data_IF_605821445513
#
_entry.id   IF_605821445513
#
_cell.length_a   1.000
_cell.length_b   1.000
_cell.length_c   1.000
_cell.angle_alpha   90.00
_cell.angle_beta   90.00
_cell.angle_gamma   90.00
#
_symmetry.space_group_name_H-M   'P 1'
#
loop_
_entity.id
_entity.type
_entity.pdbx_description
1 polymer ?
#
# COMPACT_ATOMS: atom_id res chain seq x y z
N UNK A 1 15.99 15.34 -21.22
CA UNK A 1 15.47 15.82 -20.58
C UNK A 1 14.07 15.42 -19.95
N UNK A 2 13.34 15.67 -19.45
CA UNK A 2 12.74 14.92 -18.18
C UNK A 2 11.77 15.54 -18.56
N UNK A 3 10.29 14.73 -19.23
CA UNK A 3 9.10 15.21 -19.16
C UNK A 3 8.63 15.69 -17.97
N UNK A 4 7.88 16.57 -17.70
CA UNK A 4 7.47 17.01 -16.76
C UNK A 4 5.99 16.34 -16.48
N UNK A 5 5.34 15.56 -15.35
CA UNK A 5 3.97 14.80 -15.35
C UNK A 5 2.98 16.19 -15.78
N UNK A 6 2.12 15.80 -16.48
CA UNK A 6 0.87 16.73 -16.81
C UNK A 6 0.40 16.87 -16.11
N UNK A 7 -0.49 18.16 -14.68
CA UNK A 7 -1.36 18.06 -14.10
C UNK A 7 -2.48 18.20 -14.53
N UNK A 8 -3.38 16.89 -14.61
CA UNK A 8 -5.33 17.51 -14.43
C UNK A 8 -5.85 18.76 -14.90
N UNK A 9 -6.35 18.53 -16.16
CA UNK A 9 -7.02 20.08 -15.76
C UNK A 9 -8.22 19.94 -15.03
N UNK A 10 -8.39 21.17 -14.57
CA UNK A 10 -9.89 21.12 -13.88
C UNK A 10 -10.90 20.93 -14.80
N UNK A 11 -11.91 19.60 -14.20
CA UNK A 11 -13.46 19.78 -14.93
C UNK A 11 -13.95 20.92 -14.99
N UNK A 12 -14.29 21.66 -15.94
CA UNK A 12 -15.37 22.86 -15.92
C UNK A 12 -16.56 22.32 -15.34
N UNK A 13 -16.47 22.75 -14.37
CA UNK A 13 -18.10 22.48 -13.75
C UNK A 13 -19.33 23.25 -14.58
N UNK A 14 -20.17 22.85 -15.24
CA UNK A 14 -21.38 23.43 -15.90
C UNK A 14 -22.50 23.74 -14.66
N UNK A 15 -23.04 24.79 -14.98
CA UNK A 15 -24.09 25.42 -14.04
C UNK A 15 -25.14 25.32 -13.19
N UNK A 16 -25.27 25.09 -12.03
CA UNK A 16 -26.62 24.69 -11.06
C UNK A 16 -26.53 25.46 -10.20
N UNK A 17 -27.09 26.35 -9.52
CA UNK A 17 -27.53 27.52 -8.57
C UNK A 17 -28.02 27.01 -7.07
N UNK A 18 -27.18 26.29 -6.87
CA UNK A 18 -27.74 26.37 -5.10
C UNK A 18 -26.43 25.69 -4.45
N UNK A 19 -25.56 25.52 -4.64
CA UNK A 19 -24.34 24.92 -3.63
C UNK A 19 -22.97 25.99 -3.52
N UNK A 20 -22.50 26.23 -2.32
CA UNK A 20 -21.75 27.35 -2.03
C UNK A 20 -19.92 26.43 -2.32
N UNK A 21 -19.41 27.32 -2.95
CA UNK A 21 -18.53 27.07 -4.02
C UNK A 21 -17.12 26.46 -2.83
N UNK A 22 -17.20 25.29 -2.39
CA UNK A 22 -15.69 24.74 -1.65
C UNK A 22 -14.82 23.81 -2.24
N UNK A 23 -14.68 24.31 -3.31
CA UNK A 23 -13.26 23.37 -3.99
C UNK A 23 -12.41 24.85 -4.70
N UNK A 24 -11.36 24.89 -3.83
CA UNK A 24 -10.01 25.53 -4.28
C UNK A 24 -9.68 24.87 -4.96
N UNK A 25 -9.36 24.70 -6.27
CA UNK A 25 -8.40 24.15 -7.13
C UNK A 25 -7.27 23.59 -6.04
N UNK A 26 -6.81 22.57 -6.01
CA UNK A 26 -5.60 22.15 -5.28
C UNK A 26 -4.48 22.38 -6.52
N UNK A 27 -3.81 23.65 -6.06
CA UNK A 27 -2.76 24.05 -7.03
C UNK A 27 -1.70 22.99 -7.19
N UNK A 28 -0.65 22.74 -8.19
CA UNK A 28 -0.08 21.87 -9.14
C UNK A 28 1.16 21.75 -7.85
N UNK A 29 1.84 22.69 -7.10
CA UNK A 29 2.80 22.91 -6.08
C UNK A 29 1.74 21.93 -4.68
N UNK A 30 0.56 21.96 -4.69
CA UNK A 30 0.17 21.10 -3.41
C UNK A 30 -0.13 19.64 -3.77
N UNK A 31 -0.08 19.52 -5.33
CA UNK A 31 -0.13 17.93 -5.53
C UNK A 31 1.06 17.03 -5.85
N UNK A 32 1.72 18.47 -6.07
CA UNK A 32 3.56 17.66 -6.09
C UNK A 32 4.53 17.64 -4.70
N UNK A 33 3.53 18.19 -3.40
CA UNK A 33 4.15 18.01 -2.46
C UNK A 33 3.54 16.74 -1.99
N UNK A 34 2.40 16.52 -2.12
CA UNK A 34 1.34 15.38 -1.70
C UNK A 34 1.34 14.01 -2.27
N UNK A 35 2.64 14.26 -3.57
CA UNK A 35 2.94 12.78 -3.79
C UNK A 35 3.80 12.12 -2.94
N UNK A 36 3.50 10.99 -1.99
CA UNK A 36 4.76 10.04 -1.21
C UNK A 36 5.97 9.73 -2.24
N UNK A 37 6.58 10.35 -2.15
CA UNK A 37 7.67 9.90 -2.78
C UNK A 37 8.17 8.73 -2.05
N UNK A 38 8.11 7.79 -3.23
CA UNK A 38 8.83 6.27 -2.96
C UNK A 38 10.12 6.73 -2.78
N UNK A 39 10.30 6.70 -1.83
CA UNK A 39 11.92 6.73 -1.14
C UNK A 39 13.07 5.61 -1.60
N UNK A 40 13.68 6.11 -2.63
CA UNK A 40 14.39 5.25 -2.98
C UNK A 40 16.05 5.99 -2.42
N UNK A 41 16.34 5.22 -1.35
CA UNK A 41 17.53 5.50 -0.71
C UNK A 41 17.32 4.46 0.46
N UNK A 42 16.40 4.34 1.37
CA UNK A 42 16.17 3.30 2.64
C UNK A 42 16.96 2.34 2.17
N UNK A 43 16.68 1.36 1.28
CA UNK A 43 17.64 -0.47 0.83
C UNK A 43 19.25 -0.18 1.23
N UNK A 44 19.56 1.21 0.69
CA UNK A 44 21.18 1.43 0.01
C UNK A 44 21.28 1.45 1.95
N UNK A 45 20.77 2.37 2.37
CA UNK A 45 21.61 2.70 3.74
C UNK A 45 21.39 1.48 4.87
N UNK A 46 20.42 0.77 4.86
CA UNK A 46 19.90 -0.63 5.45
C UNK A 46 20.94 -1.61 5.29
N UNK A 47 21.86 -1.62 4.05
CA UNK A 47 22.71 -2.39 3.76
C UNK A 47 23.89 -2.02 4.52
N UNK A 48 24.44 -0.64 4.72
CA UNK A 48 25.54 -0.09 5.56
C UNK A 48 25.73 0.00 6.82
N UNK A 49 24.44 -0.21 7.48
CA UNK A 49 24.15 0.18 8.87
C UNK A 49 23.42 -1.14 9.56
N UNK A 50 23.58 -2.11 10.06
CA UNK A 50 22.91 -3.58 10.51
C UNK A 50 22.06 -2.51 11.82
N UNK A 51 22.61 -1.86 12.43
CA UNK A 51 21.35 -1.12 13.51
C UNK A 51 20.64 -0.47 13.28
N UNK A 52 20.59 0.06 12.21
CA UNK A 52 19.44 0.93 11.56
C UNK A 52 18.60 -0.17 11.07
N UNK A 53 18.97 -1.20 9.85
CA UNK A 53 18.64 -2.32 9.32
C UNK A 53 17.52 -3.13 10.54
N UNK A 54 17.83 -3.44 11.59
CA UNK A 54 17.88 -4.03 12.99
C UNK A 54 16.37 -2.92 13.34
N UNK A 55 16.41 -1.42 13.62
CA UNK A 55 15.39 -1.02 14.34
C UNK A 55 14.36 -0.46 12.84
N UNK A 56 14.49 -0.44 12.02
CA UNK A 56 13.81 -0.44 10.77
C UNK A 56 12.83 -1.63 10.60
N UNK A 57 13.22 -2.93 10.62
CA UNK A 57 12.41 -4.43 10.24
C UNK A 57 11.42 -4.18 11.71
N UNK A 58 12.26 -3.75 12.77
CA UNK A 58 11.32 -3.35 14.39
C UNK A 58 10.36 -2.74 14.35
N UNK A 59 10.40 -1.55 13.98
CA UNK A 59 9.31 -0.68 14.11
C UNK A 59 8.33 -1.02 12.83
N UNK A 60 8.97 -1.28 11.80
CA UNK A 60 8.28 -1.53 10.49
C UNK A 60 7.96 -2.93 10.35
N UNK A 61 8.37 -3.69 9.00
CA UNK A 61 7.70 -4.78 9.02
C UNK A 61 7.56 -5.75 9.99
N UNK A 62 8.34 -6.00 11.09
CA UNK A 62 7.49 -6.62 12.31
C UNK A 62 6.46 -6.29 12.99
N UNK A 63 6.58 -5.44 13.06
CA UNK A 63 5.50 -4.39 13.83
C UNK A 63 3.86 -4.96 12.63
N UNK A 64 4.05 -4.45 11.68
CA UNK A 64 3.45 -4.57 10.71
C UNK A 64 2.48 -6.31 10.75
N UNK A 65 3.30 -7.32 11.18
CA UNK A 65 2.93 -8.27 10.92
C UNK A 65 2.19 -8.75 12.11
N UNK A 66 3.03 -8.66 13.57
CA UNK A 66 2.44 -8.75 14.89
C UNK A 66 0.45 -7.72 14.51
N UNK A 67 0.47 -6.92 14.05
CA UNK A 67 -1.11 -6.02 13.99
C UNK A 67 -1.63 -7.29 13.32
N UNK A 68 -1.32 -7.44 11.79
CA UNK A 68 -2.31 -8.84 11.20
C UNK A 68 -1.93 -9.55 12.06
N UNK A 69 -1.22 -10.79 12.70
CA UNK A 69 -1.39 -11.86 13.33
C UNK A 69 -2.78 -11.11 14.83
N UNK A 70 -2.69 -10.20 15.14
CA UNK A 70 -3.79 -9.92 16.09
C UNK A 70 -5.27 -9.57 15.49
N UNK A 71 -5.39 -9.42 14.58
CA UNK A 71 -6.60 -9.84 13.75
C UNK A 71 -6.77 -10.70 13.37
N UNK A 72 -6.16 -11.42 13.09
CA UNK A 72 -6.45 -13.05 12.61
C UNK A 72 -6.65 -13.72 13.52
N UNK A 73 -5.84 -13.55 15.07
CA UNK A 73 -6.18 -13.96 16.51
C UNK A 73 -7.94 -13.91 16.57
N UNK A 74 -8.08 -12.89 16.66
CA UNK A 74 -9.30 -12.00 17.22
C UNK A 74 -10.53 -12.97 15.98
N UNK A 75 -10.50 -12.62 14.51
CA UNK A 75 -10.96 -13.60 13.90
C UNK A 75 -11.54 -14.73 14.35
N UNK A 76 -10.21 -15.55 14.43
CA UNK A 76 -9.89 -16.99 15.02
C UNK A 76 -10.98 -17.35 16.18
N UNK A 77 -10.83 -16.35 17.42
CA UNK A 77 -11.67 -16.16 18.84
C UNK A 77 -13.19 -16.13 18.13
N UNK A 78 -13.56 -15.85 17.20
CA UNK A 78 -14.66 -15.59 16.82
C UNK A 78 -15.35 -16.57 16.12
N UNK A 79 -14.34 -17.10 15.81
CA UNK A 79 -15.07 -18.65 14.77
C UNK A 79 -15.28 -18.24 13.53
N UNK A 80 -14.91 -17.16 13.21
CA UNK A 80 -14.68 -16.47 11.62
C UNK A 80 -13.99 -16.97 10.55
N UNK A 81 -12.31 -17.51 10.91
CA UNK A 81 -11.94 -18.17 10.23
C UNK A 81 -10.85 -19.21 11.24
N UNK A 82 -10.88 -19.95 10.37
CA UNK A 82 -9.82 -21.57 10.55
C UNK A 82 -8.58 -21.02 10.60
N UNK A 83 -7.87 -20.55 12.12
CA UNK A 83 -6.39 -20.35 11.98
C UNK A 83 -5.26 -21.18 13.28
N UNK A 84 -4.92 -21.83 12.95
CA UNK A 84 -3.88 -22.32 13.81
C UNK A 84 -2.90 -21.68 14.51
N UNK A 85 -2.10 -21.23 13.76
CA UNK A 85 -1.13 -20.16 14.68
C UNK A 85 -1.33 -18.81 13.89
N UNK A 86 -1.74 -17.78 14.58
CA UNK A 86 -1.76 -16.43 13.45
C UNK A 86 -0.57 -15.49 13.26
N UNK A 87 0.31 -16.13 14.02
CA UNK A 87 1.58 -15.36 12.89
C UNK A 87 2.13 -15.83 11.97
N UNK A 88 2.08 -17.00 11.82
CA UNK A 88 2.26 -17.78 10.52
C UNK A 88 1.39 -17.73 9.40
N UNK A 89 -0.38 -17.39 10.09
CA UNK A 89 -1.18 -16.91 8.83
C UNK A 89 -0.69 -15.56 8.21
N UNK A 90 -0.76 -14.94 8.86
CA UNK A 90 -0.25 -13.70 9.05
C UNK A 90 0.96 -13.53 7.88
N UNK A 91 1.96 -14.46 8.30
CA UNK A 91 3.20 -14.35 7.26
C UNK A 91 3.00 -14.84 5.87
N UNK A 92 1.89 -16.22 5.83
CA UNK A 92 1.23 -16.64 4.31
C UNK A 92 0.62 -15.52 4.24
N UNK A 93 -0.19 -14.37 4.59
CA UNK A 93 -0.87 -13.69 3.73
C UNK A 93 -0.32 -12.29 3.57
N UNK A 94 0.72 -11.96 3.70
CA UNK A 94 2.06 -10.96 3.24
C UNK A 94 2.15 -11.73 2.52
N UNK A 95 2.71 -12.86 2.14
CA UNK A 95 2.87 -13.45 0.42
C UNK A 95 2.62 -13.67 -0.13
N UNK A 96 1.22 -13.54 -0.24
CA UNK A 96 -0.19 -14.02 -0.90
C UNK A 96 -0.43 -12.26 -1.32
N UNK A 97 -0.25 -11.68 -0.70
CA UNK A 97 -0.76 -10.00 -1.00
C UNK A 97 0.59 -9.43 -2.18
N UNK A 98 2.01 -9.97 -1.68
CA UNK A 98 3.09 -9.46 -2.04
C UNK A 98 2.99 -10.41 -3.47
N UNK A 99 2.85 -11.63 -3.45
CA UNK A 99 3.16 -12.28 -4.70
C UNK A 99 3.77 -11.40 -5.99
N UNK A 100 4.18 -12.44 -6.94
CA UNK A 100 5.25 -12.32 -8.14
C UNK A 100 5.08 -10.85 -8.66
N UNK A 101 4.37 -9.85 -8.40
CA UNK A 101 3.93 -8.40 -8.76
C UNK A 101 4.79 -7.63 -7.89
N UNK A 102 4.61 -8.01 -6.92
CA UNK A 102 6.14 -6.90 -6.20
C UNK A 102 7.21 -6.33 -6.99
N UNK A 103 7.69 -6.93 -7.47
CA UNK A 103 8.81 -6.78 -8.41
C UNK A 103 8.14 -5.94 -9.39
N UNK A 104 6.96 -5.63 -10.05
CA UNK A 104 6.96 -5.14 -11.05
C UNK A 104 6.89 -3.69 -11.01
N UNK A 105 6.70 -3.06 -10.08
CA UNK A 105 7.11 -1.36 -9.93
C UNK A 105 8.59 -0.88 -9.71
N UNK A 106 9.29 -2.22 -9.41
CA UNK A 106 10.68 -2.02 -8.97
C UNK A 106 11.27 -2.05 -10.52
N UNK A 107 11.10 -3.12 -11.31
CA UNK A 107 11.52 -3.12 -12.04
C UNK A 107 11.38 -2.78 -14.01
N UNK A 108 9.97 -2.80 -14.20
CA UNK A 108 9.58 -2.52 -15.31
C UNK A 108 8.07 -1.58 -15.61
N UNK A 109 7.54 -1.63 -14.47
CA UNK A 109 6.32 -1.22 -14.23
C UNK A 109 5.97 0.43 -13.54
N UNK A 110 4.78 1.40 -13.74
CA UNK A 110 4.10 1.80 -13.29
C UNK A 110 3.70 2.20 -11.31
N UNK A 111 3.80 2.69 -10.41
CA UNK A 111 3.27 2.54 -9.27
C UNK A 111 1.44 2.38 -9.57
N UNK A 112 1.28 3.56 -10.61
CA UNK A 112 -0.29 3.46 -10.86
C UNK A 112 -1.23 2.54 -11.47
N UNK A 113 0.10 1.98 -12.23
CA UNK A 113 -0.98 0.62 -12.50
C UNK A 113 -1.00 -0.68 -11.68
N UNK A 114 -0.05 -0.66 -10.64
CA UNK A 114 -0.23 -1.61 -9.42
C UNK A 114 -1.19 -1.03 -8.67
N UNK A 115 -1.56 0.33 -8.58
CA UNK A 115 -2.36 0.89 -7.99
C UNK A 115 -3.80 0.46 -8.78
N UNK A 116 -4.19 0.45 -9.46
CA UNK A 116 -5.66 0.08 -10.27
C UNK A 116 -5.90 -1.32 -9.82
N UNK A 117 -4.72 -2.14 -9.67
CA UNK A 117 -5.55 -3.66 -9.36
C UNK A 117 -5.32 -4.13 -8.13
N UNK A 118 -4.96 -3.05 -7.08
CA UNK A 118 -5.28 -3.72 -5.79
C UNK A 118 -6.27 -3.98 -4.67
N UNK A 119 -7.26 -3.69 -5.20
CA UNK A 119 -8.37 -4.40 -4.82
C UNK A 119 -8.48 -6.08 -5.20
N UNK A 120 -8.32 -6.07 -6.62
CA UNK A 120 -9.01 -7.44 -6.58
C UNK A 120 -7.69 -8.25 -6.68
N UNK A 121 -6.33 -7.51 -6.29
CA UNK A 121 -5.05 -8.45 -6.00
C UNK A 121 -5.69 -9.33 -4.00
N UNK A 122 -6.11 -7.65 -3.41
CA UNK A 122 -6.37 -8.38 -2.07
C UNK A 122 -7.37 -9.16 -2.22
N UNK A 123 -8.59 -9.25 -2.89
CA UNK A 123 -9.66 -10.07 -2.96
C UNK A 123 -9.01 -11.54 -3.10
N UNK A 124 -8.60 -11.65 -4.03
CA UNK A 124 -8.05 -12.85 -4.54
C UNK A 124 -7.07 -13.68 -3.67
N UNK A 125 -6.17 -12.96 -2.74
CA UNK A 125 -5.13 -13.63 -1.79
C UNK A 125 -6.22 -13.61 -0.82
N UNK A 126 -6.90 -13.09 0.13
CA UNK A 126 -8.34 -13.57 0.71
C UNK A 126 -9.09 -14.72 0.34
N UNK A 127 -9.56 -14.99 -0.78
CA UNK A 127 -10.22 -16.00 -1.74
C UNK A 127 -9.42 -17.23 -1.08
N UNK A 128 -8.23 -17.03 -1.53
CA UNK A 128 -7.00 -17.96 -1.55
C UNK A 128 -6.88 -18.56 0.18
N UNK A 129 -6.31 -17.82 1.14
CA UNK A 129 -6.20 -17.87 2.50
C UNK A 129 -7.38 -18.45 2.98
N UNK A 130 -8.38 -17.82 2.67
CA UNK A 130 -10.01 -18.74 3.12
C UNK A 130 -10.10 -20.11 2.73
N UNK A 131 -9.89 -20.72 1.79
CA UNK A 131 -9.68 -22.02 1.08
C UNK A 131 -8.71 -23.07 2.14
N UNK A 132 -7.71 -22.37 2.31
CA UNK A 132 -6.64 -23.34 2.73
C UNK A 132 -7.12 -23.55 4.21
#
# INVERSE_FOLDING_TARGET
MQRKPACPKPLSTNTSPTKPPSSRPVSCERWNRSKPASRPGVARNLSRDPDLARRFYETGPRRTKANLARVLEHAAAADQVNVTDPNEAAEHLFGLWQGFSNFQPSLVGSPEQLRAQLTQRVSRAIDVFLLA
#
